data_IF_895356366328
#
_entry.id   IF_895356366328
#
_cell.length_a   1.000
_cell.length_b   1.000
_cell.length_c   1.000
_cell.angle_alpha   90.00
_cell.angle_beta   90.00
_cell.angle_gamma   90.00
#
_symmetry.space_group_name_H-M   'P 1'
#
loop_
_entity.id
_entity.type
_entity.pdbx_description
1 polymer ?
#
# COMPACT_ATOMS: atom_id res chain seq x y z
N UNK A 1 -28.79 0.46 -14.30
CA UNK A 1 -27.35 0.76 -13.34
C UNK A 1 -26.27 0.04 -14.26
N UNK A 2 -25.52 1.51 -14.25
CA UNK A 2 -24.21 1.12 -15.20
C UNK A 2 -23.08 0.35 -14.60
N UNK A 3 -22.00 -0.12 -15.19
CA UNK A 3 -21.26 -0.89 -14.19
C UNK A 3 -20.36 0.43 -13.07
N UNK A 4 -20.17 1.21 -13.89
CA UNK A 4 -19.40 1.88 -13.02
C UNK A 4 -20.64 2.23 -11.43
N UNK A 5 -21.50 2.55 -11.61
CA UNK A 5 -22.97 2.43 -10.40
C UNK A 5 -22.47 1.38 -10.05
N UNK A 6 -22.58 0.33 -10.16
CA UNK A 6 -22.59 -0.79 -9.26
C UNK A 6 -21.27 -1.32 -8.69
N UNK A 7 -19.91 -1.05 -9.41
CA UNK A 7 -18.29 -0.98 -8.64
C UNK A 7 -18.33 -0.06 -7.61
N UNK A 8 -19.19 1.20 -7.35
CA UNK A 8 -19.08 2.79 -6.49
C UNK A 8 -20.28 2.14 -5.79
N UNK A 9 -21.15 1.69 -5.92
CA UNK A 9 -22.13 1.04 -4.74
C UNK A 9 -21.20 -0.29 -4.08
N UNK A 10 -20.83 -1.12 -4.90
CA UNK A 10 -20.17 -2.01 -4.12
C UNK A 10 -19.15 -1.52 -2.89
N UNK A 11 -17.82 -0.47 -3.16
CA UNK A 11 -17.66 0.26 -2.34
C UNK A 11 -18.08 1.05 -1.20
N UNK A 12 -18.94 1.74 -1.39
CA UNK A 12 -19.94 1.95 -0.49
C UNK A 12 -19.91 0.83 0.20
N UNK A 13 -20.92 -0.08 -0.31
CA UNK A 13 -21.20 -1.38 0.59
C UNK A 13 -20.22 -2.11 2.10
N UNK A 14 -18.55 -2.52 1.48
CA UNK A 14 -17.89 -2.45 1.90
C UNK A 14 -17.45 -1.29 2.52
N UNK A 15 -17.75 -0.11 2.85
CA UNK A 15 -17.41 1.04 3.56
C UNK A 15 -18.45 0.79 4.74
N UNK A 16 -19.09 0.80 4.59
CA UNK A 16 -20.58 0.43 5.56
C UNK A 16 -20.62 -0.55 6.11
N UNK A 17 -19.80 -1.62 5.58
CA UNK A 17 -19.68 -2.69 6.56
C UNK A 17 -18.89 -2.62 8.03
N UNK A 18 -17.54 -2.00 7.35
CA UNK A 18 -16.36 -2.11 7.96
C UNK A 18 -16.39 -0.66 8.95
N UNK A 19 -16.74 0.02 8.40
CA UNK A 19 -16.45 1.55 8.96
C UNK A 19 -16.79 1.62 10.75
N UNK A 20 -16.73 0.45 11.45
CA UNK A 20 -17.21 0.20 12.51
C UNK A 20 -16.29 -0.80 12.96
N UNK A 21 -14.98 -1.07 12.86
CA UNK A 21 -13.90 -1.96 13.21
C UNK A 21 -12.89 -0.74 13.13
N UNK A 22 -12.50 -0.91 14.80
CA UNK A 22 -12.06 0.20 15.42
C UNK A 22 -10.83 0.15 15.79
N UNK A 23 -10.70 -1.66 15.86
CA UNK A 23 -9.45 -2.17 16.23
C UNK A 23 -8.17 -1.47 15.97
N UNK A 24 -7.36 -1.09 16.95
CA UNK A 24 -5.44 -1.03 16.21
C UNK A 24 -5.17 0.25 16.96
N UNK A 25 -4.08 0.99 16.31
CA UNK A 25 -3.77 2.53 16.53
C UNK A 25 -2.81 2.63 15.72
N UNK A 26 -2.70 4.15 15.32
CA UNK A 26 -1.85 5.41 14.47
C UNK A 26 -0.90 5.10 14.89
N UNK A 27 0.46 4.52 14.23
CA UNK A 27 1.59 4.77 14.18
C UNK A 27 1.83 6.11 15.06
N UNK A 28 2.92 5.68 16.14
CA UNK A 28 3.20 6.95 16.73
C UNK A 28 4.88 7.17 17.24
N UNK A 29 5.88 6.03 16.24
CA UNK A 29 7.16 6.20 16.09
C UNK A 29 7.72 7.11 15.31
N UNK A 30 6.69 8.04 14.79
CA UNK A 30 7.15 9.03 13.88
C UNK A 30 6.16 10.19 14.66
N UNK A 31 6.03 11.50 15.59
CA UNK A 31 5.26 12.08 16.47
C UNK A 31 4.09 12.59 14.87
N UNK A 32 4.71 13.04 13.47
CA UNK A 32 3.67 13.15 12.65
C UNK A 32 2.86 11.83 12.12
N UNK A 33 3.20 10.87 12.11
CA UNK A 33 2.20 9.82 12.29
C UNK A 33 0.80 9.75 13.01
N UNK A 34 1.07 9.94 14.17
CA UNK A 34 0.20 10.12 15.24
C UNK A 34 -0.70 11.26 15.23
N UNK A 35 -0.25 12.11 14.40
CA UNK A 35 -1.74 13.07 14.13
C UNK A 35 -2.84 12.90 13.23
N UNK A 36 -2.73 11.89 12.56
CA UNK A 36 -3.35 11.17 11.03
C UNK A 36 -4.74 11.10 11.89
N UNK A 37 -6.26 11.09 11.91
CA UNK A 37 -7.80 10.89 11.96
C UNK A 37 -7.83 9.14 11.77
N UNK A 38 -8.13 8.77 13.22
CA UNK A 38 -8.19 7.54 13.15
C UNK A 38 -9.55 7.57 12.74
N UNK A 39 -10.30 8.24 12.08
CA UNK A 39 -11.60 7.92 11.76
C UNK A 39 -12.01 8.31 10.07
N UNK A 40 -10.81 8.35 9.72
CA UNK A 40 -10.85 8.81 7.96
C UNK A 40 -10.26 7.06 7.91
N UNK A 41 -11.57 6.24 6.87
CA UNK A 41 -11.69 6.26 5.98
C UNK A 41 -12.29 5.33 5.04
N UNK A 42 -11.21 5.80 3.70
CA UNK A 42 -11.75 5.66 2.16
C UNK A 42 -11.46 4.71 1.59
N UNK A 43 -11.76 4.35 0.42
CA UNK A 43 -11.86 3.27 -0.36
C UNK A 43 -11.54 3.72 -1.91
N UNK A 44 -10.60 3.51 -3.18
CA UNK A 44 -10.53 3.55 -4.11
C UNK A 44 -10.35 2.34 -4.79
N UNK A 45 -10.84 2.36 -6.43
CA UNK A 45 -10.36 1.27 -7.80
C UNK A 45 -10.56 2.49 -8.78
N UNK A 46 -9.32 2.10 -9.58
CA UNK A 46 -8.91 2.52 -10.67
C UNK A 46 -8.77 1.40 -11.53
N UNK A 47 -9.98 1.40 -12.76
CA UNK A 47 -9.58 0.47 -14.26
C UNK A 47 -8.77 0.66 -15.21
N UNK A 48 -8.36 -0.13 -15.47
CA UNK A 48 -6.86 -0.22 -16.97
C UNK A 48 -7.54 0.79 -17.91
N UNK A 49 -8.73 1.04 -18.11
CA UNK A 49 -9.58 2.31 -18.97
C UNK A 49 -9.74 3.80 -17.98
N UNK A 50 -8.91 3.46 -17.31
CA UNK A 50 -9.02 4.95 -16.61
C UNK A 50 -10.01 5.53 -15.48
N UNK A 51 -10.82 4.69 -15.36
CA UNK A 51 -11.88 5.17 -14.34
C UNK A 51 -11.64 4.74 -13.24
N UNK A 52 -12.24 6.07 -12.47
CA UNK A 52 -12.42 6.17 -11.28
C UNK A 52 -13.53 5.53 -9.96
N UNK A 53 -13.37 5.08 -8.81
CA UNK A 53 -14.40 4.40 -8.30
C UNK A 53 -14.00 5.14 -7.08
N UNK A 54 -14.84 5.46 -6.30
CA UNK A 54 -14.37 5.91 -4.27
C UNK A 54 -15.35 6.35 -3.55
N UNK A 55 -15.04 5.65 -2.45
CA UNK A 55 -16.28 5.72 -1.43
C UNK A 55 -15.44 6.11 -0.16
N UNK A 56 -15.81 6.79 0.63
CA UNK A 56 -15.34 7.29 1.78
C UNK A 56 -14.43 8.48 1.83
N UNK A 57 -13.24 8.77 2.62
CA UNK A 57 -12.33 9.85 3.05
C UNK A 57 -11.54 8.91 2.05
N UNK A 58 -11.63 8.95 0.41
CA UNK A 58 -10.40 8.27 -0.18
C UNK A 58 -9.45 9.22 -1.15
N UNK A 59 -9.49 10.69 -0.47
CA UNK A 59 -9.37 11.54 -1.68
C UNK A 59 -8.24 12.63 -0.21
N UNK A 60 -7.99 11.90 0.58
CA UNK A 60 -7.28 12.14 1.80
C UNK A 60 -5.53 12.12 1.90
N UNK A 61 -5.16 13.34 1.91
CA UNK A 61 -3.76 12.92 1.67
C UNK A 61 -2.78 11.99 2.55
N UNK A 62 -2.12 11.28 2.47
CA UNK A 62 -1.14 10.76 3.73
C UNK A 62 0.15 10.32 2.76
N UNK A 63 0.97 9.88 4.02
CA UNK A 63 2.42 9.35 3.31
C UNK A 63 2.59 7.34 2.96
N UNK A 64 3.34 7.99 1.98
CA UNK A 64 2.55 6.19 1.21
C UNK A 64 3.57 5.03 2.27
N UNK A 65 4.53 5.66 2.96
CA UNK A 65 5.15 4.82 3.71
C UNK A 65 6.10 3.24 2.69
N UNK A 66 5.72 2.50 3.39
CA UNK A 66 6.28 1.07 2.71
C UNK A 66 5.58 0.80 1.62
N UNK A 67 4.61 1.53 1.22
CA UNK A 67 3.75 1.03 -0.26
C UNK A 67 4.92 2.09 -1.72
N UNK A 68 5.78 3.04 -0.82
CA UNK A 68 6.74 3.27 -2.31
C UNK A 68 7.33 2.32 -2.49
N UNK A 69 8.11 1.06 -1.48
CA UNK A 69 9.08 0.41 -2.19
C UNK A 69 8.86 -0.58 -3.53
N UNK A 70 7.91 -0.83 -4.00
CA UNK A 70 7.31 -1.59 -5.32
C UNK A 70 7.93 -0.47 -6.44
N UNK A 71 7.51 0.99 -6.12
CA UNK A 71 7.75 1.74 -7.23
C UNK A 71 9.18 2.21 -7.34
N UNK A 72 9.97 2.02 -6.56
CA UNK A 72 11.77 1.98 -6.28
C UNK A 72 11.98 1.22 -6.91
N UNK A 73 11.47 0.32 -6.22
CA UNK A 73 11.93 -0.84 -7.15
C UNK A 73 11.72 -1.33 -8.99
N UNK A 74 10.78 -0.56 -9.18
CA UNK A 74 10.54 -1.01 -10.76
C UNK A 74 10.94 0.18 -10.97
N UNK A 75 11.37 1.66 -10.61
CA UNK A 75 12.58 2.54 -11.13
C UNK A 75 14.16 1.88 -11.25
N UNK A 76 14.31 1.15 -10.28
CA UNK A 76 15.84 0.41 -10.34
C UNK A 76 15.38 -0.51 -11.14
N UNK A 77 14.80 -1.44 -11.40
CA UNK A 77 15.07 -2.43 -12.65
C UNK A 77 14.48 -1.60 -13.63
N UNK A 78 13.97 -0.64 -14.23
CA UNK A 78 13.87 0.18 -15.37
C UNK A 78 15.37 0.85 -15.84
N UNK A 79 16.00 1.24 -14.66
CA UNK A 79 17.26 1.50 -14.81
C UNK A 79 18.78 0.70 -14.93
N UNK A 80 18.90 -0.01 -14.06
CA UNK A 80 19.61 -1.15 -13.95
C UNK A 80 19.77 -2.50 -14.62
N UNK A 81 18.29 -2.51 -15.04
CA UNK A 81 17.92 -4.18 -15.61
C UNK A 81 17.49 -5.04 -14.13
N UNK A 82 17.12 -6.10 -14.62
CA UNK A 82 17.09 -7.42 -13.58
C UNK A 82 18.31 -7.52 -12.75
N UNK A 83 19.39 -8.07 -14.02
CA UNK A 83 20.65 -9.09 -13.42
C UNK A 83 21.21 -7.92 -12.80
N UNK A 84 21.51 -6.76 -12.84
CA UNK A 84 22.04 -5.59 -11.65
C UNK A 84 21.46 -5.77 -10.49
N UNK A 85 20.07 -5.42 -10.29
CA UNK A 85 19.11 -5.26 -9.14
C UNK A 85 19.20 -6.44 -8.49
N UNK A 86 19.41 -8.12 -9.11
CA UNK A 86 18.93 -9.33 -8.34
C UNK A 86 20.33 -10.12 -7.64
N UNK A 87 21.60 -9.04 -7.98
CA UNK A 87 22.84 -9.00 -7.08
C UNK A 87 22.54 -8.50 -5.39
N UNK A 88 21.49 -7.12 -5.52
CA UNK A 88 21.66 -6.69 -4.37
C UNK A 88 20.49 -7.24 -3.66
N UNK A 89 19.40 -7.67 -4.32
CA UNK A 89 17.79 -7.41 -3.81
C UNK A 89 17.29 -8.79 -4.38
N UNK A 90 16.92 -9.76 -3.24
CA UNK A 90 16.53 -11.01 -3.36
C UNK A 90 14.96 -11.02 -3.67
N UNK A 91 14.62 -12.04 -4.47
CA UNK A 91 13.00 -11.76 -4.89
C UNK A 91 12.50 -12.72 -4.44
N UNK A 92 12.76 -13.74 -3.28
CA UNK A 92 12.18 -14.80 -2.36
C UNK A 92 11.77 -14.12 -0.99
N UNK A 93 10.70 -14.91 -0.90
CA UNK A 93 9.91 -13.66 0.59
C UNK A 93 10.42 -14.49 2.06
N UNK A 94 11.08 -13.51 2.46
CA UNK A 94 12.19 -13.90 4.22
C UNK A 94 11.35 -14.93 4.68
N UNK A 95 10.06 -14.83 5.13
CA UNK A 95 9.33 -15.19 5.91
C UNK A 95 9.51 -14.94 7.28
N UNK A 96 10.16 -13.89 7.40
CA UNK A 96 10.62 -12.75 8.79
C UNK A 96 10.12 -11.54 8.89
N UNK A 97 9.86 -11.26 10.50
CA UNK A 97 9.30 -9.77 10.87
C UNK A 97 9.90 -8.55 9.77
N UNK A 98 9.66 -8.17 8.90
CA UNK A 98 9.73 -6.67 7.97
C UNK A 98 11.21 -5.70 8.86
N UNK A 99 11.71 -5.65 9.89
CA UNK A 99 12.83 -5.20 10.50
C UNK A 99 13.83 -6.33 11.37
N UNK A 100 13.44 -7.65 10.67
CA UNK A 100 14.64 -8.78 11.08
C UNK A 100 15.67 -8.22 10.09
N UNK A 101 16.88 -8.35 10.72
CA UNK A 101 18.02 -8.06 10.40
C UNK A 101 18.84 -9.73 9.63
N UNK A 102 18.23 -9.70 8.43
CA UNK A 102 18.43 -10.81 7.55
C UNK A 102 18.77 -10.78 6.32
N UNK A 103 20.30 -11.16 6.57
CA UNK A 103 21.06 -11.49 5.07
C UNK A 103 20.98 -13.02 4.06
N UNK A 104 21.21 -12.88 2.99
CA UNK A 104 21.51 -14.24 2.28
C UNK A 104 23.04 -14.36 2.61
N UNK A 105 23.01 -15.95 3.17
CA UNK A 105 24.43 -16.24 3.31
C UNK A 105 25.14 -16.27 2.38
N UNK A 106 26.64 -16.11 2.22
CA UNK A 106 27.75 -15.78 0.94
C UNK A 106 27.55 -14.71 0.26
N UNK A 107 25.99 -13.65 -0.11
CA UNK A 107 25.83 -12.85 -0.62
C UNK A 107 25.96 -11.39 -0.06
N UNK A 108 25.37 -11.43 1.24
CA UNK A 108 24.91 -10.52 2.11
C UNK A 108 24.04 -9.37 1.60
N UNK A 109 23.17 -9.65 0.60
CA UNK A 109 21.68 -8.93 -0.08
C UNK A 109 20.76 -9.92 0.76
#
# INVERSE_FOLDING_TARGET
MSAADAVTDSLQHLRDRFIDVRDGKPADYIPQLALANPDAFGLALVSMDGHRYIAGEAEVPFTLQSVSKPFIYALALSLLGLDEVSRWVGAEPSGEAFNAISLEPGTGR
#
